data_IF_361783453640
#
_entry.id   IF_361783453640
#
_cell.length_a   1.000
_cell.length_b   1.000
_cell.length_c   1.000
_cell.angle_alpha   90.00
_cell.angle_beta   90.00
_cell.angle_gamma   90.00
#
_symmetry.space_group_name_H-M   'P 1'
#
loop_
_entity.id
_entity.type
_entity.pdbx_description
1 polymer ?
#
# COMPACT_ATOMS: atom_id res chain seq x y z
N UNK A 1 -7.25 -5.18 12.50
CA UNK A 1 -8.32 -5.28 10.82
C UNK A 1 -7.09 -5.59 9.88
N UNK A 2 -7.39 -6.75 9.18
CA UNK A 2 -6.74 -7.19 8.17
C UNK A 2 -6.79 -6.42 6.86
N UNK A 3 -6.31 -6.53 5.50
CA UNK A 3 -6.89 -6.10 4.15
C UNK A 3 -7.56 -6.68 3.61
N UNK A 4 -9.12 -6.12 3.28
CA UNK A 4 -10.42 -7.19 2.98
C UNK A 4 -10.07 -7.05 1.47
N UNK A 5 -9.86 -8.62 1.37
CA UNK A 5 -9.90 -8.68 0.00
C UNK A 5 -11.46 -9.36 -0.29
N UNK A 6 -12.39 -8.87 -1.34
CA UNK A 6 -13.72 -9.81 -1.25
C UNK A 6 -14.00 -9.34 -2.89
N UNK A 7 -14.95 -10.39 -2.99
CA UNK A 7 -15.45 -10.26 -4.80
C UNK A 7 -14.16 -11.39 -5.29
N UNK A 8 -13.82 -12.13 -4.50
CA UNK A 8 -12.69 -13.21 -5.69
C UNK A 8 -13.96 -14.16 -6.14
N UNK A 9 -13.42 -13.59 -7.72
CA UNK A 9 -13.62 -14.63 -9.08
C UNK A 9 -12.47 -14.98 -9.71
N UNK A 10 -12.64 -16.57 -9.93
CA UNK A 10 -11.53 -17.52 -10.82
C UNK A 10 -11.85 -18.01 -11.87
N UNK A 11 -11.37 -18.27 -12.66
CA UNK A 11 -11.82 -19.40 -13.73
C UNK A 11 -10.67 -20.04 -14.07
N UNK A 12 -10.68 -21.43 -13.30
CA UNK A 12 -9.53 -22.77 -13.94
C UNK A 12 -10.23 -23.49 -15.60
N UNK A 13 -9.46 -23.29 -16.17
CA UNK A 13 -9.25 -24.73 -17.44
C UNK A 13 -8.31 -25.58 -17.77
N UNK A 14 -8.39 -26.27 -18.51
CA UNK A 14 -6.95 -27.36 -18.74
C UNK A 14 -6.81 -26.79 -20.25
N UNK A 15 -5.71 -26.13 -20.43
CA UNK A 15 -5.00 -26.16 -21.90
C UNK A 15 -3.77 -27.03 -22.04
N UNK A 16 -3.00 -27.42 -23.24
CA UNK A 16 -1.87 -27.99 -23.77
C UNK A 16 -2.09 -29.03 -22.32
N UNK A 17 -2.44 -29.47 -22.24
CA UNK A 17 -2.18 -31.00 -20.96
C UNK A 17 -1.97 -30.15 -19.85
N UNK A 18 -2.36 -28.89 -19.19
CA UNK A 18 -1.58 -28.41 -18.20
C UNK A 18 -2.84 -27.09 -17.38
N UNK A 19 -3.04 -27.26 -16.40
CA UNK A 19 -3.79 -26.81 -15.69
C UNK A 19 -3.83 -25.09 -16.02
N UNK A 20 -4.61 -24.09 -16.04
CA UNK A 20 -5.00 -22.86 -16.68
C UNK A 20 -5.39 -21.79 -16.08
N UNK A 21 -4.98 -20.75 -15.07
CA UNK A 21 -6.02 -20.14 -14.25
C UNK A 21 -6.10 -18.65 -14.97
N UNK A 22 -7.61 -17.95 -14.98
CA UNK A 22 -7.76 -17.04 -15.73
C UNK A 22 -9.20 -16.45 -15.36
N UNK A 23 -9.15 -14.91 -15.39
CA UNK A 23 -10.38 -14.53 -14.99
C UNK A 23 -10.39 -14.44 -13.33
N UNK A 24 -8.95 -13.97 -12.92
CA UNK A 24 -8.71 -14.12 -11.32
C UNK A 24 -9.13 -12.64 -11.28
N UNK A 25 -10.43 -12.16 -10.61
CA UNK A 25 -10.18 -11.06 -10.28
C UNK A 25 -10.57 -10.96 -8.60
N UNK A 26 -10.17 -9.18 -7.96
CA UNK A 26 -10.50 -9.23 -6.44
C UNK A 26 -10.89 -7.88 -6.42
N UNK A 27 -11.47 -7.38 -4.99
CA UNK A 27 -11.67 -6.05 -4.97
C UNK A 27 -10.98 -5.87 -3.55
N UNK A 28 -10.06 -5.02 -3.48
CA UNK A 28 -8.92 -4.48 -2.63
C UNK A 28 -8.78 -2.71 -2.56
N UNK A 29 -9.02 -2.41 -1.32
CA UNK A 29 -9.13 -0.83 -1.06
C UNK A 29 -9.61 -0.11 -1.70
N UNK A 30 -10.65 -0.46 -2.14
CA UNK A 30 -11.53 0.30 -2.64
C UNK A 30 -11.59 0.54 -4.34
N UNK A 31 -10.81 -0.82 -4.69
CA UNK A 31 -10.56 -0.92 -6.54
C UNK A 31 -10.58 -2.45 -7.04
N UNK A 32 -9.92 -2.62 -7.78
CA UNK A 32 -9.61 -4.17 -8.42
C UNK A 32 -8.08 -4.47 -8.59
N UNK A 33 -8.17 -5.41 -8.49
CA UNK A 33 -7.25 -6.72 -8.65
C UNK A 33 -7.36 -7.51 -9.45
N UNK A 34 -6.25 -7.92 -10.64
CA UNK A 34 -6.91 -8.66 -11.88
C UNK A 34 -5.30 -8.88 -11.69
N UNK A 35 -5.60 -11.14 -12.06
CA UNK A 35 -4.36 -11.12 -12.47
C UNK A 35 -4.39 -11.54 -13.77
N UNK A 36 -3.21 -11.67 -15.16
CA UNK A 36 -3.15 -11.92 -15.87
C UNK A 36 -3.14 -13.77 -16.02
N UNK A 37 -4.10 -13.95 -16.95
CA UNK A 37 -3.84 -15.55 -17.41
C UNK A 37 -2.84 -16.14 -18.01
N UNK A 38 -2.27 -17.33 -16.33
CA UNK A 38 -1.55 -17.88 -16.49
C UNK A 38 -1.21 -19.49 -15.78
N UNK A 39 -0.65 -20.10 -16.59
CA UNK A 39 -0.51 -21.83 -16.35
C UNK A 39 -0.16 -21.80 -14.32
N UNK A 40 -0.60 -22.88 -14.44
CA UNK A 40 -0.22 -23.33 -12.85
C UNK A 40 0.84 -24.21 -13.29
N UNK A 41 2.18 -23.72 -12.36
CA UNK A 41 3.21 -24.57 -12.75
C UNK A 41 3.81 -24.87 -11.34
N UNK A 42 4.61 -25.41 -11.21
CA UNK A 42 5.03 -25.28 -9.84
C UNK A 42 6.22 -24.55 -9.10
N UNK A 43 6.25 -23.51 -10.04
CA UNK A 43 7.04 -21.85 -9.71
C UNK A 43 6.02 -21.18 -10.38
N UNK A 44 5.22 -20.99 -10.28
CA UNK A 44 4.41 -19.91 -11.01
C UNK A 44 4.51 -18.21 -10.95
N UNK A 45 4.69 -18.10 -12.40
CA UNK A 45 4.86 -16.43 -11.92
C UNK A 45 4.22 -15.72 -13.13
N UNK A 46 3.62 -15.02 -12.51
CA UNK A 46 2.16 -14.02 -13.14
C UNK A 46 2.55 -12.14 -13.14
N UNK A 47 1.17 -11.81 -13.76
CA UNK A 47 1.19 -10.48 -13.07
C UNK A 47 -0.23 -9.60 -12.56
N UNK A 48 -0.05 -9.24 -11.30
CA UNK A 48 -1.08 -8.70 -10.74
C UNK A 48 -1.50 -7.21 -11.24
N UNK A 49 -2.75 -6.87 -11.87
CA UNK A 49 -3.15 -5.48 -12.32
C UNK A 49 -3.71 -4.89 -11.30
N UNK A 50 -3.28 -3.35 -10.98
CA UNK A 50 -4.04 -2.30 -10.43
C UNK A 50 -4.59 -1.97 -10.79
N UNK A 51 -6.26 -1.52 -10.47
CA UNK A 51 -7.03 -0.52 -10.70
C UNK A 51 -7.73 0.11 -10.10
N UNK A 52 -8.00 1.31 -10.10
CA UNK A 52 -8.62 2.22 -8.56
C UNK A 52 -8.35 2.71 -7.89
N UNK A 53 -7.29 1.54 -7.02
CA UNK A 53 -7.22 1.74 -5.60
C UNK A 53 -6.64 2.63 -4.75
N UNK A 54 -7.62 2.74 -4.17
CA UNK A 54 -7.55 3.85 -3.13
C UNK A 54 -6.56 3.80 -2.16
N UNK A 55 -5.93 5.20 -2.64
CA UNK A 55 -4.44 5.95 -1.79
C UNK A 55 -5.17 5.86 -0.59
N UNK A 56 -6.12 6.83 -0.04
CA UNK A 56 -6.75 6.78 1.47
C UNK A 56 -6.95 5.47 2.07
N UNK A 57 -7.29 4.70 1.52
CA UNK A 57 -7.49 3.44 2.11
C UNK A 57 -6.39 2.64 2.65
N UNK A 58 -4.93 2.55 1.10
CA UNK A 58 -4.31 1.90 1.69
C UNK A 58 -3.27 2.81 3.00
N UNK A 59 -3.31 4.17 2.70
CA UNK A 59 -2.79 5.04 3.76
C UNK A 59 -2.79 4.39 5.06
N UNK A 60 -4.75 4.51 5.76
CA UNK A 60 -5.38 3.94 6.33
C UNK A 60 -4.44 2.88 6.97
N UNK A 61 -4.20 1.72 6.05
CA UNK A 61 -3.38 0.14 7.14
C UNK A 61 -2.21 0.38 7.31
N UNK A 62 -1.29 1.60 6.66
CA UNK A 62 0.05 1.89 7.12
C UNK A 62 0.51 2.28 8.51
N UNK A 63 -0.76 2.63 8.91
CA UNK A 63 -0.91 3.24 10.41
C UNK A 63 -0.10 4.03 10.84
N UNK A 64 0.26 5.52 9.92
CA UNK A 64 0.86 6.32 9.92
C UNK A 64 0.19 7.80 10.91
N UNK A 65 0.01 7.48 12.35
CA UNK A 65 -0.83 8.50 12.36
C UNK A 65 -0.75 9.69 12.11
N UNK A 66 -1.50 10.75 11.64
CA UNK A 66 -1.60 12.69 10.87
C UNK A 66 -1.64 11.92 9.48
N UNK A 67 -0.83 10.44 8.53
CA UNK A 67 -0.69 10.92 7.55
C UNK A 67 -2.13 10.51 6.92
N UNK A 68 -2.41 11.12 5.83
CA UNK A 68 -3.63 11.07 4.84
C UNK A 68 -3.58 11.68 3.45
N UNK A 69 -4.55 11.41 2.67
CA UNK A 69 -4.35 11.72 1.43
C UNK A 69 -5.30 10.97 0.34
N UNK A 70 -5.26 11.36 -0.90
CA UNK A 70 -6.42 10.82 -2.04
C UNK A 70 -5.74 10.88 -2.81
N UNK A 71 -6.44 9.86 -4.12
CA UNK A 71 -5.93 9.69 -5.20
C UNK A 71 -6.83 8.14 -5.46
N UNK A 72 -6.15 7.68 -6.97
CA UNK A 72 -6.62 6.52 -7.81
C UNK A 72 -5.24 5.76 -8.26
N UNK A 73 -4.83 4.85 -7.06
CA UNK A 73 -3.65 4.76 -8.15
C UNK A 73 -3.73 3.13 -8.84
N UNK A 74 -3.09 2.79 -9.69
CA UNK A 74 -3.08 2.43 -11.10
C UNK A 74 -1.61 1.55 -11.41
N UNK A 75 -1.51 0.50 -11.82
CA UNK A 75 -0.39 -0.33 -11.56
C UNK A 75 -0.35 -1.65 -12.30
N UNK A 76 0.89 -2.20 -11.97
CA UNK A 76 1.29 -3.78 -12.63
C UNK A 76 2.40 -4.47 -11.08
N UNK A 77 2.21 -6.09 -10.65
CA UNK A 77 3.12 -6.16 -9.80
C UNK A 77 3.17 -7.29 -10.45
N UNK A 78 4.39 -7.69 -11.20
CA UNK A 78 4.96 -8.41 -12.04
C UNK A 78 5.43 -10.00 -10.20
N UNK A 79 5.18 -11.31 -10.66
CA UNK A 79 5.78 -12.08 -9.19
C UNK A 79 5.74 -13.30 -9.62
N UNK A 80 6.94 -14.18 -8.95
CA UNK A 80 7.36 -15.29 -8.99
C UNK A 80 7.05 -16.15 -7.51
N UNK A 81 6.64 -17.06 -7.13
CA UNK A 81 6.62 -17.92 -6.50
C UNK A 81 7.96 -19.45 -6.64
N UNK A 82 9.22 -18.70 -6.80
CA UNK A 82 10.33 -19.68 -6.92
C UNK A 82 10.72 -20.43 -4.95
N UNK A 83 11.06 -19.40 -4.45
CA UNK A 83 11.17 -19.75 -2.92
C UNK A 83 10.19 -19.06 -1.78
N UNK A 84 9.26 -18.56 -2.45
CA UNK A 84 8.59 -17.70 -1.95
C UNK A 84 7.42 -16.84 -2.83
N UNK A 85 6.82 -16.05 -2.52
CA UNK A 85 6.14 -14.97 -3.20
C UNK A 85 6.96 -13.80 -2.92
N UNK A 86 7.46 -13.19 -4.26
CA UNK A 86 8.23 -12.49 -4.49
C UNK A 86 8.10 -11.31 -5.52
N UNK A 87 7.92 -9.89 -6.05
CA UNK A 87 7.85 -8.86 -6.64
C UNK A 87 8.82 -8.36 -7.32
N UNK A 88 8.82 -8.56 -8.98
CA UNK A 88 10.09 -7.63 -9.14
C UNK A 88 9.69 -6.53 -10.35
N UNK A 89 9.97 -5.73 -10.42
CA UNK A 89 9.87 -4.11 -10.66
C UNK A 89 8.46 -4.31 -11.31
N UNK A 90 8.00 -4.48 -9.85
CA UNK A 90 6.41 -3.81 -9.84
C UNK A 90 6.32 -2.04 -10.15
N UNK A 91 5.33 -1.71 -10.80
CA UNK A 91 4.79 -0.13 -11.00
C UNK A 91 3.60 0.39 -10.14
N UNK A 92 3.22 1.00 -9.64
CA UNK A 92 2.27 2.24 -9.70
C UNK A 92 2.21 3.48 -10.28
N UNK A 93 0.88 4.44 -10.44
CA UNK A 93 0.71 5.36 -10.33
C UNK A 93 -0.41 6.18 -9.99
N UNK A 94 -0.49 7.39 -10.07
CA UNK A 94 -1.45 8.14 -9.70
C UNK A 94 -1.39 9.41 -10.36
N UNK A 95 -2.73 10.17 -10.54
CA UNK A 95 -2.37 11.16 -10.92
C UNK A 95 -3.43 12.02 -10.31
N UNK A 96 -3.12 13.47 -10.26
CA UNK A 96 -4.11 14.62 -9.73
C UNK A 96 -4.84 14.32 -7.88
N UNK A 97 -3.99 14.08 -7.12
CA UNK A 97 -3.93 13.67 -6.03
C UNK A 97 -2.88 14.61 -4.62
N UNK A 98 -3.94 14.00 -3.95
CA UNK A 98 -2.84 15.49 -2.11
C UNK A 98 -2.31 14.35 -1.53
N UNK A 99 -1.48 14.58 -0.62
CA UNK A 99 -1.41 13.91 0.71
C UNK A 99 -0.69 15.49 2.02
N UNK A 100 -1.75 14.82 3.06
CA UNK A 100 -1.25 15.55 3.83
C UNK A 100 -0.63 14.64 5.13
N UNK A 101 0.54 14.76 5.79
CA UNK A 101 0.95 14.97 6.82
C UNK A 101 0.91 15.43 8.42
N UNK A 102 0.04 15.91 9.41
CA UNK A 102 -0.13 15.84 10.78
C UNK A 102 0.53 15.14 11.53
N UNK A 103 1.97 16.03 11.45
CA UNK A 103 3.03 15.93 12.42
C UNK A 103 2.43 15.55 14.05
N UNK A 104 2.89 14.99 14.89
CA UNK A 104 2.82 15.08 16.42
C UNK A 104 3.41 16.13 17.04
N UNK A 105 3.13 16.84 18.50
CA UNK A 105 3.73 17.67 18.97
C UNK A 105 5.31 18.01 18.85
N UNK A 106 5.35 16.56 19.13
CA UNK A 106 7.30 16.04 19.80
C UNK A 106 8.30 16.05 18.11
N UNK A 107 7.59 15.97 17.32
CA UNK A 107 8.08 15.78 15.63
C UNK A 107 7.77 17.24 15.60
N UNK A 108 7.22 18.10 15.67
CA UNK A 108 7.47 19.38 15.09
C UNK A 108 8.38 20.25 16.34
N UNK A 109 8.19 19.83 17.38
CA UNK A 109 8.92 20.38 18.14
C UNK A 109 10.89 20.14 17.64
N UNK A 110 11.13 18.75 17.25
CA UNK A 110 12.20 18.48 16.68
C UNK A 110 12.48 19.40 15.20
N UNK A 111 11.36 19.68 14.56
CA UNK A 111 11.43 19.85 13.11
C UNK A 111 11.45 21.98 13.50
N UNK A 112 11.56 22.42 15.01
CA UNK A 112 12.11 23.77 15.45
C UNK A 112 13.56 23.78 14.96
N UNK A 113 14.20 22.77 15.71
CA UNK A 113 15.71 22.44 15.57
C UNK A 113 16.55 22.21 14.59
N UNK A 114 15.09 21.48 14.07
CA UNK A 114 16.28 20.97 12.22
C UNK A 114 15.09 21.39 10.76
N UNK A 115 16.10 22.20 10.55
CA UNK A 115 15.24 23.14 9.30
C UNK A 115 15.08 21.76 8.16
N UNK A 116 15.73 20.88 7.88
CA UNK A 116 15.51 19.79 6.81
C UNK A 116 14.04 19.13 7.16
N UNK A 117 13.98 18.93 8.18
CA UNK A 117 12.70 18.04 8.91
C UNK A 117 11.76 18.93 8.82
N UNK A 118 11.86 20.53 9.09
CA UNK A 118 11.07 21.25 9.48
C UNK A 118 10.37 21.42 8.10
N UNK A 119 11.11 21.81 6.92
CA UNK A 119 10.80 22.02 5.37
C UNK A 119 9.83 20.93 5.18
N UNK A 120 10.19 19.58 5.64
CA UNK A 120 9.71 18.51 4.66
C UNK A 120 8.35 18.10 5.20
N UNK A 121 8.26 18.32 6.86
CA UNK A 121 6.47 18.80 7.41
C UNK A 121 5.93 19.30 6.97
N UNK A 122 6.71 20.75 6.62
CA UNK A 122 5.79 22.12 5.82
C UNK A 122 4.95 22.03 4.29
N UNK A 123 6.19 20.84 4.04
CA UNK A 123 5.95 20.30 2.21
C UNK A 123 4.37 19.30 2.54
N UNK A 124 4.71 18.35 2.99
CA UNK A 124 4.16 17.45 3.14
C UNK A 124 2.43 17.86 4.50
N UNK A 125 2.44 19.13 4.22
CA UNK A 125 1.07 19.16 4.90
C UNK A 125 0.21 19.66 3.87
N UNK A 126 0.15 20.12 2.79
CA UNK A 126 -0.79 20.05 1.92
C UNK A 126 0.02 19.57 0.12
N UNK A 127 0.70 18.54 0.51
CA UNK A 127 1.03 18.26 -0.72
C UNK A 127 0.30 17.43 -2.34
N UNK A 128 -0.01 18.66 -3.21
CA UNK A 128 -0.71 18.23 -4.11
C UNK A 128 0.09 17.88 -4.99
N UNK A 129 -0.39 16.24 -5.47
CA UNK A 129 0.65 16.14 -6.85
C UNK A 129 -0.07 15.99 -8.01
N UNK A 130 0.39 16.10 -9.19
CA UNK A 130 -0.13 16.18 -10.43
C UNK A 130 0.16 14.63 -11.10
N UNK A 131 1.09 14.22 -10.24
CA UNK A 131 1.77 12.82 -10.51
C UNK A 131 2.69 12.32 -9.15
N UNK A 132 2.25 10.86 -9.48
CA UNK A 132 2.89 10.14 -8.77
C UNK A 132 2.87 8.84 -9.23
N UNK A 133 4.31 8.49 -9.09
CA UNK A 133 4.72 7.25 -9.72
C UNK A 133 5.28 6.36 -8.64
N UNK A 134 5.73 5.18 -8.36
CA UNK A 134 6.08 3.98 -7.66
C UNK A 134 6.83 3.04 -8.01
N UNK A 135 7.92 2.35 -7.92
CA UNK A 135 8.62 1.69 -7.75
C UNK A 135 8.63 0.76 -6.84
N UNK A 136 8.16 -0.73 -6.65
CA UNK A 136 7.87 -1.61 -6.08
C UNK A 136 8.69 -2.87 -6.19
N UNK A 137 9.69 -3.32 -5.01
CA UNK A 137 9.92 -4.78 -5.16
C UNK A 137 9.93 -5.01 -3.97
N UNK A 138 10.10 -6.87 -4.15
CA UNK A 138 9.66 -7.50 -2.61
C UNK A 138 10.04 -8.80 -2.91
N UNK A 139 11.27 -9.00 -1.73
CA UNK A 139 11.81 -9.95 -2.30
C UNK A 139 10.87 -11.68 -1.07
N UNK A 140 11.53 -12.78 -1.51
CA UNK A 140 10.62 -13.79 -0.84
C UNK A 140 10.53 -13.80 0.59
N UNK A 141 11.40 -13.15 1.30
CA UNK A 141 11.41 -12.77 2.80
C UNK A 141 10.05 -11.60 3.24
N UNK A 142 10.04 -11.15 2.34
CA UNK A 142 8.81 -10.01 2.48
C UNK A 142 9.36 -8.88 2.67
N UNK A 143 11.02 -8.57 2.77
CA UNK A 143 11.26 -7.43 2.47
C UNK A 143 10.91 -6.71 1.26
N UNK A 144 10.32 -5.64 1.58
CA UNK A 144 9.58 -4.63 0.19
C UNK A 144 10.38 -3.10 0.80
N UNK A 145 10.59 -2.96 -0.79
CA UNK A 145 10.93 -1.47 -1.45
C UNK A 145 9.98 -1.31 -2.16
N UNK A 146 9.72 0.49 -1.22
CA UNK A 146 8.97 1.12 -2.05
C UNK A 146 9.53 3.15 -2.94
N UNK A 147 10.09 2.61 -3.90
CA UNK A 147 10.73 3.89 -4.37
C UNK A 147 9.58 5.14 -5.00
N UNK A 148 8.86 5.91 -4.20
CA UNK A 148 8.13 6.86 -4.30
C UNK A 148 8.51 8.11 -5.31
N UNK A 149 8.24 8.83 -5.97
CA UNK A 149 8.20 9.71 -7.04
C UNK A 149 6.93 10.91 -6.87
N UNK A 150 6.81 11.81 -6.36
CA UNK A 150 5.48 12.49 -6.46
C UNK A 150 6.16 14.14 -7.15
N UNK A 151 5.64 14.25 -7.98
CA UNK A 151 5.49 15.80 -8.50
C UNK A 151 4.17 16.80 -8.87
N UNK A 152 4.69 17.84 -7.92
CA UNK A 152 3.22 18.83 -7.73
C UNK A 152 3.54 20.08 -7.13
N UNK A 153 2.49 20.39 -6.52
CA UNK A 153 2.45 21.81 -5.97
C UNK A 153 2.43 21.85 -3.79
N UNK A 154 3.38 22.16 -3.29
CA UNK A 154 3.05 22.22 -1.73
C UNK A 154 3.39 23.83 -1.32
N UNK A 155 3.06 23.60 -0.04
CA UNK A 155 2.80 25.06 0.84
C UNK A 155 4.26 25.54 1.20
N UNK A 156 4.83 26.54 0.33
CA UNK A 156 6.04 27.06 1.16
C UNK A 156 5.75 28.31 1.66
N UNK A 157 5.89 29.01 3.07
CA UNK A 157 5.55 30.38 3.65
C UNK A 157 4.30 30.81 3.45
N UNK A 158 2.77 29.82 3.27
CA UNK A 158 2.22 30.66 3.00
C UNK A 158 1.48 30.69 1.45
N UNK A 159 2.38 29.94 0.70
CA UNK A 159 2.01 30.10 -0.84
C UNK A 159 2.52 28.73 -1.71
N UNK A 160 1.63 27.89 -2.44
CA UNK A 160 2.25 27.05 -3.04
C UNK A 160 2.96 27.47 -4.05
N UNK A 161 4.00 26.32 -4.06
CA UNK A 161 5.47 25.75 -4.97
C UNK A 161 5.35 24.63 -5.61
N UNK A 162 6.16 24.26 -6.73
CA UNK A 162 6.35 23.01 -7.64
C UNK A 162 7.20 22.46 -6.90
N UNK A 163 6.81 21.49 -6.54
CA UNK A 163 8.25 20.53 -5.78
C UNK A 163 8.33 18.83 -6.62
N UNK A 164 9.13 18.53 -6.32
CA UNK A 164 9.59 17.54 -6.19
C UNK A 164 9.83 16.48 -5.07
N UNK A 165 9.04 15.48 -4.57
CA UNK A 165 8.69 14.99 -3.26
C UNK A 165 9.38 13.41 -3.75
N UNK A 166 10.76 12.40 -3.24
CA UNK A 166 10.97 11.49 -3.16
C UNK A 166 11.08 10.58 -1.82
N UNK A 167 10.68 9.42 -2.02
CA UNK A 167 10.29 8.87 -0.95
C UNK A 167 10.91 7.31 -0.98
N UNK A 168 11.63 7.03 0.15
CA UNK A 168 12.25 5.66 -0.35
C UNK A 168 11.35 5.06 0.89
N UNK A 169 10.43 3.98 1.30
CA UNK A 169 9.75 3.11 2.08
C UNK A 169 10.59 1.42 2.03
N UNK A 170 10.81 1.15 3.21
CA UNK A 170 10.88 -0.31 3.51
C UNK A 170 10.81 -0.78 4.33
N UNK A 171 10.07 -2.08 4.73
CA UNK A 171 9.35 -3.09 5.32
C UNK A 171 9.31 -4.37 4.92
N UNK A 172 9.13 -4.90 6.11
CA UNK A 172 8.79 -6.54 5.64
C UNK A 172 7.13 -6.51 5.64
N UNK A 173 6.56 -7.04 4.82
CA UNK A 173 5.32 -6.88 3.94
C UNK A 173 4.37 -7.99 5.18
N UNK A 174 4.97 -9.00 4.70
CA UNK A 174 4.96 -10.31 5.38
C UNK A 174 4.65 -10.24 6.65
N UNK A 175 5.56 -9.43 7.36
CA UNK A 175 5.80 -9.57 8.88
C UNK A 175 4.69 -8.87 8.99
N UNK A 176 4.51 -7.59 8.54
CA UNK A 176 3.33 -6.54 8.75
C UNK A 176 1.91 -7.26 8.47
N UNK A 177 1.40 -7.89 7.28
CA UNK A 177 0.11 -8.75 7.57
C UNK A 177 0.24 -9.83 8.24
N UNK A 178 1.18 -10.79 8.93
CA UNK A 178 1.07 -11.53 10.18
C UNK A 178 0.55 -10.89 11.11
N UNK A 179 1.10 -9.79 11.51
CA UNK A 179 1.05 -8.70 12.70
C UNK A 179 -0.40 -8.84 12.54
N UNK A 180 -1.34 -7.79 11.69
CA UNK A 180 -2.55 -7.61 11.28
C UNK A 180 -3.26 -8.52 11.59
N UNK A 181 -3.07 -9.52 11.03
CA UNK A 181 -3.93 -11.03 11.40
C UNK A 181 -3.96 -11.32 12.76
N UNK A 182 -3.05 -11.17 13.67
CA UNK A 182 -2.91 -11.55 15.26
C UNK A 182 -3.47 -10.73 15.68
N UNK A 183 -3.44 -9.56 15.30
CA UNK A 183 -4.58 -8.59 16.28
C UNK A 183 -5.57 -8.56 16.03
N UNK A 184 -5.97 -9.38 14.33
CA UNK A 184 -7.67 -9.61 14.46
C UNK A 184 -7.68 -10.79 14.99
N UNK A 185 -7.29 -11.68 15.39
CA UNK A 185 -7.53 -12.82 15.91
C UNK A 185 -7.90 -12.15 17.43
N UNK A 186 -7.11 -11.78 17.87
CA UNK A 186 -7.28 -11.26 19.23
C UNK A 186 -8.52 -10.17 19.86
N UNK A 187 -8.15 -9.56 18.96
CA UNK A 187 -9.75 -9.01 18.78
C UNK A 187 -11.29 -9.38 18.98
N UNK A 188 -11.14 -10.76 17.96
CA UNK A 188 -12.14 -11.50 17.59
C UNK A 188 -12.05 -11.92 18.88
N UNK A 189 -11.35 -12.99 19.52
CA UNK A 189 -11.58 -13.88 20.91
C UNK A 189 -12.00 -13.13 21.94
N UNK A 190 -11.62 -11.50 21.94
CA UNK A 190 -12.23 -10.81 23.17
C UNK A 190 -13.88 -10.79 23.74
N UNK A 191 -14.32 -11.29 22.69
CA UNK A 191 -16.15 -11.01 23.45
C UNK A 191 -16.07 -12.16 24.27
N UNK A 192 -16.03 -12.44 25.92
CA UNK A 192 -17.28 -13.14 26.61
C UNK A 192 -16.61 -12.59 27.94
N UNK A 193 -15.42 -12.63 28.44
CA UNK A 193 -14.70 -12.03 29.71
C UNK A 193 -14.94 -11.05 31.14
N UNK A 194 -15.75 -9.62 29.97
CA UNK A 194 -16.12 -8.67 30.77
C UNK A 194 -17.38 -8.40 31.11
N UNK A 195 -18.27 -8.91 31.30
CA UNK A 195 -20.05 -8.78 31.37
C UNK A 195 -20.24 -9.54 32.83
N UNK A 196 -19.22 -9.90 33.57
CA UNK A 196 -19.44 -10.93 34.88
C UNK A 196 -19.11 -10.94 36.05
N UNK A 197 -19.03 -9.33 36.57
CA UNK A 197 -18.51 -8.55 37.68
C UNK A 197 -19.74 -7.83 38.47
N UNK A 198 -20.95 -7.80 38.40
CA UNK A 198 -21.68 -7.57 39.22
C UNK A 198 -23.05 -8.18 39.51
N UNK A 199 -22.45 -8.88 40.69
CA UNK A 199 -23.60 -9.27 41.41
C UNK A 199 -22.75 -9.23 43.27
#
# INVERSE_FOLDING_TARGET
MGVPITDIHAALNWRAGKPWLSGLTAKAFGGRLALAPMALTATPYGEVHLSDISLEQVLGYASVSGLTGNGRLHGRLPFSFEQGFSVTAGKAYSDNGWISYQAGESLLATGKSNLSLGLTLGLLSDLRYQRLEADISMAASGETIIDSHLRGLAPVMGKMHPVNFNYRHQENLLQLLASLRFAQELSERLPARLQGESE
#
